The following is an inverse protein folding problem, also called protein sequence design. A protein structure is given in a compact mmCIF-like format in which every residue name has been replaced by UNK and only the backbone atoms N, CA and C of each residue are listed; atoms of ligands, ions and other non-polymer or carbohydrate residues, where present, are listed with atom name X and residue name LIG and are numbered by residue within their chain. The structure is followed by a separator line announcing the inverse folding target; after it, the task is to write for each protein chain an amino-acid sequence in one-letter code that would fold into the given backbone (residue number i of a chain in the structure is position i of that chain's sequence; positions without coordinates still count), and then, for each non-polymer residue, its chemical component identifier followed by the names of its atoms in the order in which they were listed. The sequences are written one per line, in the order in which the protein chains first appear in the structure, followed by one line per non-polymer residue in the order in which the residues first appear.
data_IF_722519789576
#
_entry.id   IF_722519789576
#
_cell.length_a   1.000
_cell.length_b   1.000
_cell.length_c   1.000
_cell.angle_alpha   90.00
_cell.angle_beta   90.00
_cell.angle_gamma   90.00
#
_symmetry.space_group_name_H-M   'P 1'
#
loop_
_entity.id
_entity.type
_entity.pdbx_description
1 polymer ?
#
# COMPACT_ATOMS: atom_id res chain seq x y z
N UNK A 1 13.54 -25.39 12.55
CA UNK A 1 13.79 -24.41 12.27
C UNK A 1 12.90 -23.28 12.49
N UNK A 2 12.06 -23.10 13.84
CA UNK A 2 10.98 -22.17 13.99
C UNK A 2 11.40 -20.80 13.62
N UNK A 3 10.22 -20.37 12.37
CA UNK A 3 10.40 -18.97 12.17
C UNK A 3 9.61 -17.93 13.41
N UNK A 4 10.26 -17.27 13.75
CA UNK A 4 10.05 -16.23 14.76
C UNK A 4 9.11 -15.60 13.99
N UNK A 5 8.14 -15.13 14.31
CA UNK A 5 6.67 -14.40 13.72
C UNK A 5 7.28 -13.35 14.40
N UNK A 6 7.49 -12.14 13.40
CA UNK A 6 7.23 -10.38 13.07
C UNK A 6 6.41 -9.82 13.67
N UNK A 7 5.96 -9.28 14.90
CA UNK A 7 5.50 -8.54 15.13
C UNK A 7 5.28 -7.48 13.84
N UNK A 8 3.90 -7.01 13.49
CA UNK A 8 4.07 -5.86 12.52
C UNK A 8 2.82 -4.97 13.31
N UNK A 9 3.55 -3.95 13.72
CA UNK A 9 2.97 -2.50 14.33
C UNK A 9 1.63 -2.32 13.19
N UNK A 10 0.80 -1.51 13.86
CA UNK A 10 -0.57 -0.79 13.04
C UNK A 10 -0.55 0.68 13.10
N UNK A 11 -0.63 1.53 12.28
CA UNK A 11 -0.99 3.04 12.07
C UNK A 11 -2.37 3.03 11.87
N UNK A 12 -2.92 4.17 12.43
CA UNK A 12 -4.75 4.47 12.75
C UNK A 12 -4.50 5.70 11.23
N UNK A 13 -5.39 5.39 10.55
CA UNK A 13 -5.55 6.69 9.09
C UNK A 13 -5.64 7.72 9.79
N UNK A 14 -5.78 8.56 10.97
CA UNK A 14 -6.22 9.37 11.65
C UNK A 14 -4.50 9.66 12.23
N UNK A 15 -3.93 8.94 13.10
CA UNK A 15 -2.10 9.22 13.32
C UNK A 15 -1.69 9.65 12.24
N UNK A 16 -1.88 8.65 10.55
CA UNK A 16 -1.05 8.31 9.50
C UNK A 16 -0.91 10.21 8.88
N UNK A 17 -2.50 10.58 9.06
CA UNK A 17 -2.61 12.46 8.79
C UNK A 17 -2.25 12.91 9.17
N UNK A 18 -1.70 13.03 10.48
CA UNK A 18 -1.39 14.17 11.25
C UNK A 18 0.13 14.09 11.16
N UNK A 19 1.02 13.11 10.89
CA UNK A 19 2.09 12.65 10.62
C UNK A 19 2.57 12.89 9.39
N UNK A 20 1.81 13.29 8.19
CA UNK A 20 1.63 13.53 6.76
C UNK A 20 1.76 15.20 6.77
N UNK A 21 0.77 15.58 7.96
CA UNK A 21 0.80 17.40 7.69
C UNK A 21 1.94 18.00 8.64
N UNK A 22 2.20 16.61 9.05
CA UNK A 22 3.73 17.16 9.91
C UNK A 22 5.34 16.71 9.05
N UNK A 23 6.06 18.34 9.70
CA UNK A 23 7.13 17.97 8.90
C UNK A 23 8.21 16.56 8.60
N UNK A 24 7.92 16.12 9.19
CA UNK A 24 8.34 14.53 9.47
C UNK A 24 7.69 13.25 8.85
N UNK A 25 6.92 13.42 8.05
CA UNK A 25 6.42 12.60 6.78
C UNK A 25 6.79 11.18 6.80
N UNK A 26 6.07 10.19 7.12
CA UNK A 26 6.88 8.80 6.75
C UNK A 26 6.55 8.55 5.52
N UNK A 27 7.45 7.42 4.44
CA UNK A 27 7.16 7.15 3.47
C UNK A 27 6.23 6.38 3.05
N UNK A 28 4.95 6.05 2.25
CA UNK A 28 3.46 5.39 1.83
C UNK A 28 4.54 4.89 0.59
N UNK A 29 3.65 3.26 1.39
CA UNK A 29 4.53 2.07 0.09
C UNK A 29 2.58 1.31 -0.31
N UNK A 30 2.78 1.97 -1.24
CA UNK A 30 1.03 0.78 -2.25
C UNK A 30 1.41 -0.94 -2.05
N UNK A 31 1.14 -1.51 -1.20
CA UNK A 31 1.65 -3.20 -1.26
C UNK A 31 -0.33 -3.84 -2.03
N UNK A 32 -0.98 -3.11 -2.87
CA UNK A 32 -1.85 -3.60 -2.97
C UNK A 32 -1.81 -4.71 -3.84
N UNK A 33 -2.44 -6.10 -4.01
CA UNK A 33 -2.25 -6.83 -5.41
C UNK A 33 -2.35 -6.03 -6.98
N UNK A 34 -2.25 -6.79 -7.56
CA UNK A 34 -1.81 -6.35 -8.85
C UNK A 34 -3.73 -5.60 -9.32
N UNK A 35 -4.53 -6.62 -9.58
CA UNK A 35 -5.86 -6.29 -9.75
C UNK A 35 -6.12 -5.15 -8.78
N UNK A 36 -6.62 -5.09 -7.68
CA UNK A 36 -6.90 -3.80 -6.85
C UNK A 36 -6.44 -2.70 -7.43
N UNK A 37 -5.00 -2.86 -7.47
CA UNK A 37 -3.78 -1.66 -8.09
C UNK A 37 -4.53 -1.45 -9.34
N UNK A 38 -4.22 -1.84 -10.42
CA UNK A 38 -4.65 -1.78 -11.58
C UNK A 38 -6.27 -1.01 -11.84
N UNK A 39 -7.38 -1.51 -11.09
CA UNK A 39 -8.75 -1.06 -10.96
C UNK A 39 -8.77 -0.10 -10.30
N UNK A 40 -7.75 0.36 -9.82
CA UNK A 40 -8.62 1.88 -8.83
C UNK A 40 -7.75 3.37 -9.81
N UNK A 41 -8.40 4.19 -9.86
CA UNK A 41 -7.29 5.59 -10.62
C UNK A 41 -6.97 6.10 -9.40
N UNK A 42 -6.82 6.04 -7.89
CA UNK A 42 -6.65 6.70 -6.68
C UNK A 42 -5.15 5.97 -5.93
N UNK A 43 -4.69 6.64 -4.82
CA UNK A 43 -3.53 6.22 -3.92
C UNK A 43 -3.88 6.84 -3.32
N UNK A 44 -3.24 6.66 -2.09
CA UNK A 44 -2.04 7.96 -1.15
C UNK A 44 -1.42 8.81 -1.38
N UNK A 45 -1.81 10.05 -1.12
CA UNK A 45 -0.74 10.76 -1.40
C UNK A 45 0.71 10.17 -1.63
N UNK A 46 1.56 10.69 -2.64
CA UNK A 46 3.27 10.57 -2.27
C UNK A 46 3.19 8.56 -2.67
N UNK A 47 2.56 7.83 -2.30
CA UNK A 47 2.95 6.49 -2.09
C UNK A 47 3.65 5.91 -3.39
N UNK A 48 4.85 5.34 -3.11
CA UNK A 48 5.75 4.68 -4.07
C UNK A 48 4.98 3.14 -3.78
N UNK A 49 4.99 2.72 -5.14
CA UNK A 49 4.55 1.14 -5.36
C UNK A 49 5.40 -0.04 -5.27
N UNK A 50 5.04 -0.85 -4.44
CA UNK A 50 5.92 -2.24 -4.00
C UNK A 50 4.96 -3.14 -5.01
N UNK A 51 6.23 -4.06 -5.36
CA UNK A 51 5.78 -5.03 -6.72
C UNK A 51 7.00 -6.47 -6.21
N UNK A 52 5.74 -7.43 -5.54
CA UNK A 52 6.78 -8.58 -5.26
C UNK A 52 7.86 -9.39 -5.49
N UNK A 53 7.48 -9.27 -7.05
CA UNK A 53 8.57 -9.84 -8.03
C UNK A 53 9.36 -8.86 -8.88
N UNK A 54 9.07 -7.40 -8.16
CA UNK A 54 10.03 -6.54 -9.25
C UNK A 54 11.12 -5.98 -8.63
N UNK A 55 11.42 -5.06 -9.31
CA UNK A 55 12.86 -4.13 -7.96
C UNK A 55 12.23 -3.18 -6.73
N UNK A 56 12.80 -3.83 -5.63
CA UNK A 56 12.33 -3.18 -4.99
C UNK A 56 12.39 -1.34 -4.70
N UNK A 57 11.63 -0.56 -4.20
CA UNK A 57 11.47 0.71 -4.50
C UNK A 57 12.91 1.05 -3.73
N UNK A 58 13.91 2.06 -3.90
CA UNK A 58 14.77 2.71 -3.31
C UNK A 58 13.66 3.26 -1.52
N UNK A 59 14.50 2.85 -0.32
CA UNK A 59 12.99 2.86 0.31
C UNK A 59 14.65 4.06 1.20
N UNK A 60 14.62 4.98 2.10
CA UNK A 60 15.07 5.53 2.73
C UNK A 60 14.61 4.91 4.10
N UNK A 61 16.14 4.56 4.99
CA UNK A 61 16.84 4.15 5.98
C UNK A 61 16.20 5.25 7.69
N UNK A 62 16.13 6.26 7.03
CA UNK A 62 15.97 7.40 8.36
C UNK A 62 14.92 7.15 8.87
N UNK A 63 13.59 7.24 7.73
CA UNK A 63 11.85 7.77 7.59
C UNK A 63 11.38 6.23 7.98
N UNK A 64 10.16 6.32 8.84
CA UNK A 64 9.53 5.24 9.23
C UNK A 64 8.80 5.05 7.78
N UNK A 65 8.25 4.10 7.02
CA UNK A 65 7.72 3.14 6.16
C UNK A 65 6.33 2.84 6.64
N UNK A 66 5.49 3.26 6.22
CA UNK A 66 3.80 2.89 5.99
C UNK A 66 3.40 2.10 4.96
N UNK A 67 2.65 1.36 5.21
CA UNK A 67 2.30 0.08 4.26
C UNK A 67 0.75 -0.28 4.20
N UNK A 68 0.06 -0.03 2.72
CA UNK A 68 -0.89 -0.45 2.55
C UNK A 68 -1.57 -1.04 1.55
N UNK A 69 -2.93 -1.80 2.13
CA UNK A 69 -3.41 -2.81 0.54
C UNK A 69 -4.81 -2.39 0.74
N UNK A 70 -5.62 -3.29 0.01
CA UNK A 70 -7.06 -3.20 -0.12
C UNK A 70 -7.65 -3.74 0.86
N UNK A 71 -7.01 -4.77 1.45
CA UNK A 71 -7.90 -5.56 3.02
C UNK A 71 -7.83 -5.21 3.42
N UNK A 72 -9.45 -4.86 3.99
CA UNK A 72 -9.34 -4.63 6.26
C UNK A 72 -9.02 -5.54 6.46
N UNK A 73 -8.32 -6.59 6.45
CA UNK A 73 -7.51 -7.34 7.62
C UNK A 73 -5.99 -7.44 7.29
N UNK A 74 -5.28 -6.13 6.09
CA UNK A 74 -4.05 -5.89 6.07
C UNK A 74 -3.11 -7.51 5.84
N UNK A 75 -3.58 -7.95 4.86
CA UNK A 75 -2.93 -9.32 4.78
C UNK A 75 -1.85 -9.06 3.97
N UNK A 76 -2.27 -8.40 2.38
CA UNK A 76 -0.72 -8.05 2.03
C UNK A 76 0.32 -6.72 2.16
N UNK A 77 -0.61 -5.97 2.63
CA UNK A 77 0.35 -4.76 3.57
C UNK A 77 1.05 -5.20 5.34
N UNK A 78 0.36 -6.25 5.79
CA UNK A 78 1.17 -6.73 6.91
C UNK A 78 2.39 -7.53 6.48
N UNK A 79 2.74 -8.65 5.31
CA UNK A 79 3.18 -9.16 4.19
C UNK A 79 4.42 -8.26 4.40
N UNK A 80 4.61 -7.30 3.90
CA UNK A 80 5.40 -6.07 3.22
C UNK A 80 6.21 -6.06 4.04
N UNK A 81 5.13 -5.34 5.51
CA UNK A 81 5.71 -4.54 6.82
C UNK A 81 6.77 -5.64 7.42
N UNK A 82 6.38 -7.04 7.29
CA UNK A 82 6.77 -7.67 7.72
C UNK A 82 8.48 -7.77 7.49
N UNK A 83 8.38 -8.02 6.06
CA UNK A 83 9.34 -8.36 5.00
C UNK A 83 10.94 -7.12 5.37
N UNK A 84 9.92 -5.81 5.39
CA UNK A 84 10.58 -4.79 5.45
C UNK A 84 11.47 -4.56 6.75
N UNK A 85 10.56 -4.65 7.95
CA UNK A 85 10.94 -4.72 9.35
C UNK A 85 12.54 -6.42 9.27
N UNK A 86 12.01 -7.51 8.66
CA UNK A 86 12.92 -8.03 8.72
C UNK A 86 14.39 -7.98 7.77
N UNK A 87 14.00 -6.79 7.03
CA UNK A 87 15.39 -5.99 6.41
C UNK A 87 15.72 -4.96 7.60
N UNK A 88 15.34 -4.59 7.81
CA UNK A 88 16.09 -3.33 9.40
C UNK A 88 14.85 -2.15 9.36
N UNK A 89 14.54 -1.81 8.54
CA UNK A 89 13.39 -1.14 7.93
C UNK A 89 12.82 -0.67 9.40
N UNK A 90 12.62 0.51 9.71
CA UNK A 90 11.07 0.98 10.57
C UNK A 90 9.63 1.04 10.16
N UNK A 91 9.07 -0.01 10.00
CA UNK A 91 7.76 -0.27 9.14
C UNK A 91 6.63 -0.56 9.89
N UNK A 92 5.50 -0.20 9.28
CA UNK A 92 3.63 -0.08 10.01
C UNK A 92 2.87 -0.66 8.72
N UNK A 93 1.96 -1.30 9.45
CA UNK A 93 0.39 -1.11 8.32
C UNK A 93 -0.18 -0.46 8.80
N UNK A 94 -1.09 0.32 7.66
CA UNK A 94 -1.89 1.33 7.70
C UNK A 94 -3.16 0.40 8.09
N UNK A 95 -3.88 0.85 8.90
CA UNK A 95 -4.97 0.04 10.00
C UNK A 95 -6.28 -0.02 8.35
N UNK A 96 -6.87 -1.19 8.38
CA UNK A 96 -7.95 -1.35 7.50
C UNK A 96 -7.48 -0.81 5.90
N UNK A 97 -6.57 -0.09 5.73
CA UNK A 97 -5.98 -0.13 4.08
C UNK A 97 -6.35 1.16 3.44
N UNK A 98 -6.76 1.43 2.02
CA UNK A 98 -6.84 2.63 1.68
C UNK A 98 -8.60 2.84 1.65
N UNK A 99 -9.36 1.30 1.91
CA UNK A 99 -10.45 1.56 1.96
C UNK A 99 -11.11 2.08 3.34
N UNK A 100 -10.37 2.25 4.10
CA UNK A 100 -11.04 3.11 5.61
C UNK A 100 -9.74 4.96 5.16
N UNK A 101 -9.10 5.03 4.66
CA UNK A 101 -8.33 6.43 4.54
C UNK A 101 -9.78 7.09 3.24
N UNK A 102 -10.06 6.20 2.57
CA UNK A 102 -10.73 6.85 1.41
C UNK A 102 -12.40 7.15 1.92
N UNK A 103 -12.95 6.00 2.97
CA UNK A 103 -14.21 6.36 3.96
C UNK A 103 -14.16 7.57 4.84
N UNK A 104 -13.27 7.90 5.41
CA UNK A 104 -12.65 9.33 6.19
C UNK A 104 -12.27 10.46 5.29
N UNK A 105 -12.94 10.11 3.77
CA UNK A 105 -12.29 11.32 3.03
C UNK A 105 -10.44 11.98 3.33
N UNK A 106 -10.04 11.79 3.49
CA UNK A 106 -8.60 11.90 3.58
C UNK A 106 -7.88 12.44 2.01
N UNK A 107 -6.94 13.05 2.06
CA UNK A 107 -6.65 13.90 0.87
C UNK A 107 -5.99 12.53 0.01
N UNK A 108 -6.30 12.07 -1.57
CA UNK A 108 -5.63 11.30 -2.67
C UNK A 108 -4.68 12.15 -3.19
N UNK A 109 -4.07 10.82 -4.06
CA UNK A 109 -3.62 11.71 -5.33
C UNK A 109 -4.19 10.73 -6.74
N UNK A 110 -4.62 11.04 -7.99
CA UNK A 110 -4.75 10.42 -9.07
C UNK A 110 -4.15 9.90 -9.61
N UNK A 111 -4.35 8.68 -9.94
CA UNK A 111 -3.21 7.98 -11.11
C UNK A 111 -3.96 7.49 -12.05
N UNK A 112 -3.43 6.95 -13.62
CA UNK A 112 -4.05 6.08 -14.37
C UNK A 112 -4.31 4.77 -13.81
N UNK A 113 -5.33 4.39 -14.10
CA UNK A 113 -5.64 2.80 -13.96
C UNK A 113 -5.53 2.68 -16.01
N UNK A 114 -5.13 1.37 -15.92
CA UNK A 114 -4.78 0.80 -16.99
C UNK A 114 -6.45 0.67 -17.70
N UNK A 115 -6.86 1.59 -18.81
CA UNK A 115 -8.11 1.64 -19.80
C UNK A 115 -8.00 0.02 -20.53
N UNK A 116 -9.11 -0.74 -19.79
CA UNK A 116 -8.99 -2.08 -20.63
C UNK A 116 -9.83 -1.93 -22.08
N UNK A 117 -9.27 -1.86 -22.70
CA UNK A 117 -10.29 -1.74 -24.22
C UNK A 117 -11.31 -2.73 -24.18
N UNK A 118 -12.46 -2.40 -24.31
CA UNK A 118 -13.85 -3.18 -24.59
C UNK A 118 -12.90 -4.32 -25.24
N UNK A 119 -13.63 -5.79 -24.67
CA UNK A 119 -13.46 -6.70 -25.76
C UNK A 119 -13.69 -6.49 -26.97
N UNK A 120 -13.00 -6.70 -28.35
CA UNK A 120 -13.62 -6.47 -29.46
C UNK A 120 -15.31 -7.31 -29.63
N UNK A 121 -16.09 -6.55 -30.30
CA UNK A 121 -17.50 -7.05 -30.21
C UNK A 121 -17.25 -8.30 -31.31
N UNK A 122 -17.10 -9.79 -30.69
CA UNK A 122 -17.47 -10.87 -31.19
C UNK A 122 -16.72 -12.10 -30.95
N UNK A 123 -15.61 -11.78 -29.95
CA UNK A 123 -14.50 -12.63 -29.45
C UNK A 123 -15.56 -13.41 -28.29
N UNK A 124 -16.46 -13.80 -27.90
CA UNK A 124 -16.99 -14.67 -27.50
C UNK A 124 -17.82 -15.65 -28.94
N UNK A 125 -17.15 -17.24 -28.90
CA UNK A 125 -16.99 -17.89 -29.40
C UNK A 125 -17.25 -18.99 -28.19
N UNK A 126 -19.05 -19.03 -28.53
CA UNK A 126 -19.36 -20.21 -27.73
C UNK A 126 -19.34 -21.69 -28.27
#
# INVERSE_FOLDING_TARGET
MTIRAVAVPRISKEDLKQRLDSGSAPVIVDARLKYPYEHSTVKLPGALRYLPDGPAPSLPRDREIIVYDSDPNELASSHVAAELIRQGYRAAALKGGIVEWLTANLPIESKEAPKQAPPEPGALKG
#
